data_IF_597472465525
#
_entry.id   IF_597472465525
#
_cell.length_a   1.000
_cell.length_b   1.000
_cell.length_c   1.000
_cell.angle_alpha   90.00
_cell.angle_beta   90.00
_cell.angle_gamma   90.00
#
_symmetry.space_group_name_H-M   'P 1'
#
loop_
_entity.id
_entity.type
_entity.pdbx_description
1 polymer ?
#
# COMPACT_ATOMS: atom_id res chain seq x y z
N UNK A 1 -8.97 -45.15 -3.89
CA UNK A 1 -8.62 -44.01 -2.74
C UNK A 1 -8.61 -42.88 -3.42
N UNK A 2 -8.68 -42.34 -4.34
CA UNK A 2 -7.91 -41.31 -5.02
C UNK A 2 -8.52 -39.98 -5.17
N UNK A 3 -9.89 -40.32 -4.28
CA UNK A 3 -10.91 -38.87 -4.11
C UNK A 3 -11.12 -38.42 -2.81
N UNK A 4 -10.33 -38.42 -1.56
CA UNK A 4 -10.99 -38.27 -0.19
C UNK A 4 -9.70 -37.02 0.03
N UNK A 5 -10.53 -35.81 0.18
CA UNK A 5 -10.21 -34.58 1.13
C UNK A 5 -9.34 -35.07 2.06
N UNK A 6 -7.56 -33.94 1.80
CA UNK A 6 -7.12 -34.21 3.22
C UNK A 6 -7.88 -34.15 4.48
N UNK A 7 -8.75 -33.03 4.55
CA UNK A 7 -9.68 -32.95 6.11
C UNK A 7 -10.31 -34.11 5.84
N UNK A 8 -10.67 -34.83 5.37
CA UNK A 8 -11.17 -36.43 5.67
C UNK A 8 -10.08 -37.58 6.10
N UNK A 9 -9.02 -37.33 5.91
CA UNK A 9 -8.02 -38.21 6.02
C UNK A 9 -7.15 -38.55 4.30
N UNK A 10 -7.39 -37.84 3.40
CA UNK A 10 -6.98 -38.19 2.02
C UNK A 10 -5.56 -37.80 2.36
N UNK A 11 -4.67 -37.75 0.99
CA UNK A 11 -3.38 -37.10 1.21
C UNK A 11 -3.48 -35.65 0.67
N UNK A 12 -2.96 -34.69 1.37
CA UNK A 12 -2.98 -33.11 1.29
C UNK A 12 -2.01 -32.82 -0.38
N UNK A 13 -2.72 -31.71 -0.92
CA UNK A 13 -1.86 -31.67 -2.50
C UNK A 13 -0.84 -30.87 -1.99
N UNK A 14 -0.03 -30.09 -0.96
CA UNK A 14 0.48 -29.51 -0.84
C UNK A 14 1.43 -30.25 0.77
N UNK A 15 2.07 -30.79 0.60
CA UNK A 15 3.00 -31.54 1.38
C UNK A 15 3.47 -30.77 2.89
N UNK A 16 3.08 -31.38 3.99
CA UNK A 16 3.26 -30.45 5.31
C UNK A 16 4.98 -29.91 5.08
N UNK A 17 5.18 -28.45 5.89
CA UNK A 17 6.61 -28.00 5.09
C UNK A 17 6.62 -27.41 3.61
N UNK A 18 6.00 -27.66 2.88
CA UNK A 18 6.59 -26.71 1.46
C UNK A 18 5.54 -25.41 1.05
N UNK A 19 4.79 -25.22 2.32
CA UNK A 19 4.83 -23.78 2.54
C UNK A 19 5.56 -22.86 3.79
N UNK A 20 6.56 -22.40 3.15
CA UNK A 20 7.57 -21.49 4.05
C UNK A 20 6.81 -20.63 4.81
N UNK A 21 7.53 -20.43 6.27
CA UNK A 21 6.78 -18.97 6.82
C UNK A 21 7.43 -17.78 6.11
N UNK A 22 6.15 -16.82 6.34
CA UNK A 22 6.56 -15.63 5.82
C UNK A 22 6.20 -14.41 6.83
N UNK A 23 7.31 -13.50 6.66
CA UNK A 23 8.19 -13.18 6.27
C UNK A 23 9.46 -13.78 6.36
N UNK A 24 10.56 -14.19 5.79
CA UNK A 24 11.85 -15.27 6.92
C UNK A 24 12.11 -14.55 6.90
N UNK A 25 12.49 -14.92 8.67
CA UNK A 25 13.65 -14.21 9.32
C UNK A 25 15.00 -14.73 9.25
N UNK A 26 15.84 -13.99 9.54
CA UNK A 26 17.51 -14.83 9.16
C UNK A 26 18.16 -14.37 10.61
N UNK A 27 19.23 -14.64 10.29
CA UNK A 27 20.08 -14.52 11.69
C UNK A 27 20.76 -13.10 11.38
N UNK A 28 21.05 -12.33 10.50
CA UNK A 28 20.59 -10.75 10.35
C UNK A 28 19.59 -9.88 10.87
N UNK A 29 18.19 -10.27 10.50
CA UNK A 29 17.01 -9.65 11.18
C UNK A 29 17.42 -9.76 12.66
N UNK A 30 17.57 -11.17 13.20
CA UNK A 30 17.74 -11.13 14.81
C UNK A 30 19.09 -9.99 15.40
N UNK A 31 20.12 -9.88 14.67
CA UNK A 31 21.13 -9.19 15.07
C UNK A 31 21.17 -7.92 15.50
N UNK A 32 20.03 -7.01 14.07
CA UNK A 32 19.35 -5.85 13.64
C UNK A 32 18.78 -5.71 15.05
N UNK A 33 17.28 -6.63 15.30
CA UNK A 33 16.59 -6.10 16.13
C UNK A 33 17.08 -6.55 17.72
N UNK A 34 18.13 -7.35 18.43
CA UNK A 34 18.69 -7.09 19.24
C UNK A 34 19.80 -5.86 19.93
N UNK A 35 20.53 -5.64 18.67
CA UNK A 35 21.56 -4.40 18.36
C UNK A 35 20.40 -2.76 19.11
N UNK A 36 19.06 -3.00 18.54
CA UNK A 36 18.08 -2.14 18.01
C UNK A 36 17.77 -1.96 19.97
N UNK A 37 17.50 -3.31 20.36
CA UNK A 37 17.13 -3.36 22.04
C UNK A 37 17.98 -2.56 22.98
N UNK A 38 19.13 -3.45 22.77
CA UNK A 38 20.43 -2.94 23.58
C UNK A 38 20.98 -1.75 23.14
N UNK A 39 20.55 -1.28 22.53
CA UNK A 39 20.72 0.75 22.09
C UNK A 39 19.92 1.33 23.31
N UNK A 40 20.30 2.51 23.32
CA UNK A 40 20.07 3.26 24.21
C UNK A 40 18.75 4.41 23.63
N UNK A 41 18.52 4.18 22.21
CA UNK A 41 17.42 5.25 21.48
C UNK A 41 16.98 4.01 20.90
N UNK A 42 15.61 4.32 21.53
CA UNK A 42 14.27 3.19 20.82
C UNK A 42 12.76 3.96 20.29
N UNK A 43 13.05 5.29 20.61
CA UNK A 43 12.34 5.86 19.84
C UNK A 43 12.30 6.45 18.38
N UNK A 44 12.83 7.06 18.23
CA UNK A 44 13.94 7.87 16.66
C UNK A 44 15.08 7.36 16.40
N UNK A 45 15.61 5.95 16.60
CA UNK A 45 16.64 5.38 16.31
C UNK A 45 17.50 5.57 15.50
N UNK A 46 19.30 5.21 14.81
CA UNK A 46 19.87 5.62 13.67
C UNK A 46 19.11 4.59 12.50
N UNK A 47 18.83 3.13 12.72
CA UNK A 47 18.14 2.41 12.45
C UNK A 47 16.79 2.92 11.27
N UNK A 48 16.33 4.21 12.19
CA UNK A 48 15.22 4.80 11.91
C UNK A 48 15.65 5.57 10.41
N UNK A 49 16.72 6.29 10.77
CA UNK A 49 17.16 7.17 9.42
C UNK A 49 18.29 6.64 8.37
N UNK A 50 18.61 5.71 9.05
CA UNK A 50 19.39 5.15 7.71
C UNK A 50 18.65 4.33 6.87
N UNK A 51 17.32 3.42 7.34
CA UNK A 51 16.18 3.04 6.22
C UNK A 51 15.57 3.73 5.23
N UNK A 52 15.71 5.28 6.21
CA UNK A 52 15.08 6.38 5.00
C UNK A 52 15.47 6.74 4.09
N UNK A 53 16.77 6.93 4.33
CA UNK A 53 17.85 7.20 2.88
C UNK A 53 18.10 5.92 2.36
N UNK A 54 18.30 4.75 3.01
CA UNK A 54 18.46 3.44 1.70
C UNK A 54 17.32 3.22 0.74
N UNK A 55 15.72 3.26 1.41
CA UNK A 55 14.44 3.09 0.98
C UNK A 55 14.49 4.60 -0.16
N UNK A 56 14.62 5.68 0.36
CA UNK A 56 14.59 6.58 -0.80
C UNK A 56 15.41 6.16 -1.74
N UNK A 57 16.58 5.81 -1.89
CA UNK A 57 17.52 5.30 -2.70
C UNK A 57 16.54 4.66 -3.76
N UNK A 58 16.68 2.99 -2.93
CA UNK A 58 16.36 2.11 -3.67
C UNK A 58 15.03 2.11 -4.04
N UNK A 59 14.24 3.64 -3.60
CA UNK A 59 12.65 3.40 -4.83
C UNK A 59 12.60 4.42 -5.75
N UNK A 60 14.02 5.03 -5.79
CA UNK A 60 14.29 6.31 -6.24
C UNK A 60 13.70 7.84 -6.17
N UNK A 61 12.92 7.65 -4.48
CA UNK A 61 12.42 9.02 -4.09
C UNK A 61 13.64 10.16 -3.25
N UNK A 62 13.36 11.32 -3.33
CA UNK A 62 14.14 12.03 -2.50
C UNK A 62 14.13 11.99 -1.15
N UNK A 63 12.60 11.42 -0.63
CA UNK A 63 12.53 11.68 0.90
C UNK A 63 11.77 9.87 1.04
N UNK A 64 11.88 9.19 2.44
CA UNK A 64 11.16 8.20 2.87
C UNK A 64 11.09 8.87 4.41
N UNK A 65 10.23 8.28 5.00
CA UNK A 65 9.92 8.67 6.33
C UNK A 65 9.18 7.29 6.75
N UNK A 66 9.55 7.03 7.88
CA UNK A 66 9.20 5.73 8.93
C UNK A 66 7.70 6.11 9.17
N UNK A 67 7.01 5.26 9.70
CA UNK A 67 5.86 5.22 10.50
C UNK A 67 5.64 3.75 11.16
N UNK A 68 4.90 3.95 12.39
CA UNK A 68 4.81 2.45 12.87
C UNK A 68 3.10 1.38 12.49
N UNK A 69 2.95 2.07 11.06
CA UNK A 69 1.93 1.05 10.36
C UNK A 69 1.72 2.23 8.84
N UNK A 70 1.39 1.13 8.12
CA UNK A 70 0.38 1.74 6.58
C UNK A 70 -0.48 2.27 7.15
N UNK A 71 -1.14 2.72 7.83
CA UNK A 71 -2.48 3.01 8.22
C UNK A 71 -1.96 4.39 8.71
N UNK A 72 -0.82 4.80 9.39
CA UNK A 72 -0.88 5.92 9.80
C UNK A 72 0.20 6.80 8.79
N UNK A 73 0.91 5.72 7.53
CA UNK A 73 1.80 5.76 6.70
C UNK A 73 0.36 7.04 5.26
N UNK A 74 -0.58 6.27 4.85
CA UNK A 74 -1.62 6.62 4.57
C UNK A 74 -2.27 8.27 4.95
N UNK A 75 -3.03 8.08 6.23
CA UNK A 75 -3.21 9.45 6.91
C UNK A 75 -2.12 10.39 7.01
N UNK A 76 -1.02 10.35 7.21
CA UNK A 76 0.39 11.64 6.28
C UNK A 76 0.20 11.73 5.48
N UNK A 77 0.07 10.80 3.95
CA UNK A 77 -0.33 11.42 2.65
C UNK A 77 -1.55 11.86 2.51
N UNK A 78 -2.78 11.84 3.61
CA UNK A 78 -3.96 12.30 3.03
C UNK A 78 -3.93 13.89 3.19
N UNK A 79 -3.08 14.10 4.35
CA UNK A 79 -3.04 14.84 5.02
C UNK A 79 -1.79 16.07 4.28
N UNK A 80 -0.78 15.28 3.53
CA UNK A 80 0.07 15.86 3.11
C UNK A 80 -0.47 16.50 1.39
N UNK A 81 -1.51 15.88 0.85
CA UNK A 81 -2.58 16.84 0.02
C UNK A 81 -3.25 17.57 0.43
N UNK A 82 -3.47 18.24 1.51
CA UNK A 82 -3.96 19.18 1.96
C UNK A 82 -5.88 19.16 1.93
N UNK A 83 -6.02 17.50 2.58
CA UNK A 83 -7.03 17.26 2.48
C UNK A 83 -7.50 17.99 4.04
N UNK A 84 -8.85 18.28 3.87
CA UNK A 84 -9.49 18.70 4.97
C UNK A 84 -11.25 18.20 5.56
N UNK A 85 -12.06 19.11 6.25
CA UNK A 85 -13.43 18.57 6.36
C UNK A 85 -14.16 19.06 4.55
N UNK A 86 -14.62 17.41 4.33
CA UNK A 86 -15.72 18.17 3.36
C UNK A 86 -14.83 17.76 1.87
N UNK A 87 -13.69 17.59 2.02
CA UNK A 87 -13.76 17.19 0.96
C UNK A 87 -13.18 15.72 0.51
N UNK A 88 -12.91 15.90 -0.77
CA UNK A 88 -13.26 13.88 -1.46
C UNK A 88 -12.21 13.50 -1.89
N UNK A 89 -11.86 12.41 -1.48
CA UNK A 89 -10.77 11.69 -1.47
C UNK A 89 -11.03 10.12 -3.07
N UNK A 90 -10.93 10.09 -3.92
CA UNK A 90 -11.63 8.97 -4.67
C UNK A 90 -10.48 7.47 -3.77
N UNK A 91 -11.09 6.70 -3.88
CA UNK A 91 -10.38 5.40 -3.53
C UNK A 91 -11.37 4.08 -3.77
N UNK A 92 -10.57 2.88 -4.18
CA UNK A 92 -10.86 1.96 -4.71
C UNK A 92 -12.00 1.15 -3.49
N UNK A 93 -12.91 0.76 -4.20
CA UNK A 93 -13.73 -0.41 -3.24
C UNK A 93 -13.65 -1.72 -2.60
N UNK A 94 -12.55 -2.14 -3.15
CA UNK A 94 -11.46 -3.39 -2.82
C UNK A 94 -10.57 -3.06 -2.62
N UNK A 95 -9.89 -3.43 -1.14
CA UNK A 95 -8.57 -2.91 -0.16
C UNK A 95 -8.89 -3.61 1.38
N UNK A 96 -7.42 -3.15 1.86
CA UNK A 96 -7.39 -2.82 3.00
C UNK A 96 -8.39 -1.99 3.69
N UNK A 97 -9.35 -2.06 4.81
CA UNK A 97 -9.76 -0.99 5.08
C UNK A 97 -9.38 0.38 5.83
N UNK A 98 -8.34 0.57 5.84
CA UNK A 98 -6.92 1.85 6.11
C UNK A 98 -6.78 2.77 4.72
N UNK A 99 -7.04 1.90 3.27
CA UNK A 99 -7.15 2.96 2.43
C UNK A 99 -8.21 3.93 2.01
N UNK A 100 -9.67 2.98 2.94
CA UNK A 100 -10.85 4.17 3.38
C UNK A 100 -10.60 5.31 4.39
N UNK A 101 -10.11 4.40 5.46
CA UNK A 101 -10.42 5.05 6.98
C UNK A 101 -9.48 6.03 7.47
N UNK A 102 -7.97 5.95 6.72
CA UNK A 102 -7.10 6.87 6.72
C UNK A 102 -8.04 8.48 5.93
N UNK A 103 -8.65 8.48 5.69
CA UNK A 103 -9.35 10.03 4.85
C UNK A 103 -10.11 10.23 5.64
N UNK A 104 -11.36 9.20 6.46
CA UNK A 104 -12.05 9.98 8.14
C UNK A 104 -11.45 10.29 8.47
N UNK A 105 -10.11 10.18 8.63
CA UNK A 105 -9.33 10.38 10.17
C UNK A 105 -9.33 11.83 9.85
N UNK A 106 -9.44 12.75 8.71
CA UNK A 106 -9.61 14.06 8.04
C UNK A 106 -10.87 14.79 7.82
N UNK A 107 -11.76 14.20 8.57
CA UNK A 107 -13.21 14.14 7.88
C UNK A 107 -13.49 14.91 6.91
N UNK A 108 -12.50 13.91 5.76
CA UNK A 108 -12.54 13.97 3.98
C UNK A 108 -13.59 13.07 4.30
N UNK A 109 -14.28 13.08 2.67
CA UNK A 109 -15.07 11.85 2.18
C UNK A 109 -14.54 10.99 1.20
N UNK A 110 -14.57 9.64 1.68
CA UNK A 110 -14.27 8.57 0.59
C UNK A 110 -14.91 8.52 -0.72
N UNK A 111 -14.90 8.60 -1.97
CA UNK A 111 -15.56 8.34 -2.57
C UNK A 111 -15.01 7.07 -3.50
N UNK A 112 -15.85 5.91 -3.71
CA UNK A 112 -15.86 4.64 -3.60
C UNK A 112 -15.59 4.26 -5.08
N UNK A 113 -14.58 3.64 -5.99
CA UNK A 113 -14.73 3.65 -7.45
C UNK A 113 -14.80 1.45 -7.43
N UNK A 114 -15.80 1.41 -7.93
CA UNK A 114 -15.31 -0.37 -8.41
C UNK A 114 -14.06 -0.41 -8.99
N UNK A 115 -14.18 -1.99 -9.10
CA UNK A 115 -12.77 -2.55 -8.88
C UNK A 115 -12.48 -3.09 -10.44
N UNK A 116 -11.91 -2.95 -11.62
CA UNK A 116 -11.72 -3.58 -12.32
C UNK A 116 -11.49 -5.29 -12.66
N UNK A 117 -12.42 -5.92 -13.04
CA UNK A 117 -12.74 -7.27 -12.73
C UNK A 117 -11.24 -8.74 -12.87
N UNK A 118 -10.49 -8.34 -13.98
CA UNK A 118 -9.69 -8.80 -14.52
C UNK A 118 -8.05 -8.60 -13.08
N UNK A 119 -7.92 -7.30 -13.03
CA UNK A 119 -7.02 -6.94 -12.07
C UNK A 119 -7.24 -6.75 -10.61
N UNK A 120 -8.09 -6.89 -10.21
CA UNK A 120 -8.97 -6.39 -9.11
C UNK A 120 -8.34 -5.04 -8.66
N UNK A 121 -8.14 -4.37 -9.21
CA UNK A 121 -7.44 -3.14 -8.54
C UNK A 121 -8.61 -2.18 -9.23
N UNK A 122 -8.62 -0.53 -8.68
CA UNK A 122 -9.43 0.24 -9.09
C UNK A 122 -9.86 0.41 -10.68
N UNK A 123 -10.72 0.21 -11.15
CA UNK A 123 -11.22 0.52 -12.33
C UNK A 123 -11.07 2.03 -13.22
N UNK A 124 -10.01 2.32 -13.53
CA UNK A 124 -8.94 3.35 -14.23
C UNK A 124 -10.57 4.20 -15.17
N UNK A 125 -11.02 3.30 -15.76
CA UNK A 125 -12.11 4.04 -16.60
C UNK A 125 -13.67 4.62 -15.99
N UNK A 126 -13.64 4.33 -14.66
CA UNK A 126 -14.53 4.96 -14.04
C UNK A 126 -13.95 6.01 -12.78
N UNK A 127 -13.10 6.49 -12.70
CA UNK A 127 -12.20 7.45 -12.00
C UNK A 127 -12.69 8.80 -11.97
N UNK A 128 -12.90 9.08 -13.41
CA UNK A 128 -12.83 10.36 -14.15
C UNK A 128 -14.58 10.83 -13.35
N UNK A 129 -15.31 10.21 -13.91
CA UNK A 129 -17.00 9.89 -13.51
C UNK A 129 -16.89 10.33 -11.78
N UNK A 130 -16.12 9.73 -11.23
CA UNK A 130 -16.62 10.25 -9.99
C UNK A 130 -16.03 11.13 -9.29
N UNK A 131 -15.60 12.42 -10.47
CA UNK A 131 -14.57 13.81 -10.03
C UNK A 131 -15.57 14.50 -9.38
N UNK A 132 -15.46 15.48 -8.61
CA UNK A 132 -16.40 16.62 -8.13
C UNK A 132 -15.56 17.86 -8.07
N UNK A 133 -16.00 18.90 -8.02
CA UNK A 133 -15.62 20.18 -7.29
C UNK A 133 -14.48 20.01 -6.36
N UNK A 134 -15.46 19.07 -5.35
CA UNK A 134 -14.72 18.51 -3.72
C UNK A 134 -13.56 17.87 -3.89
N UNK A 135 -13.25 16.99 -5.38
CA UNK A 135 -11.60 16.04 -4.93
C UNK A 135 -10.60 16.81 -4.74
N UNK A 136 -9.76 16.52 -4.24
CA UNK A 136 -8.64 16.82 -4.11
C UNK A 136 -7.42 15.92 -4.37
N UNK A 137 -7.77 13.81 -4.13
CA UNK A 137 -6.88 13.39 -4.05
C UNK A 137 -7.44 11.84 -4.31
N UNK A 138 -6.69 11.06 -5.17
CA UNK A 138 -7.33 9.68 -5.53
C UNK A 138 -6.07 8.81 -5.03
N UNK A 139 -6.63 7.70 -4.23
CA UNK A 139 -5.96 6.81 -3.53
C UNK A 139 -5.52 5.37 -4.06
N UNK A 140 -4.06 5.09 -5.31
CA UNK A 140 -4.54 3.62 -5.64
C UNK A 140 -3.97 2.70 -5.25
N UNK A 141 -4.54 1.41 -4.87
CA UNK A 141 -3.83 0.35 -4.19
C UNK A 141 -3.50 -0.21 -5.22
N UNK A 142 -2.03 -1.32 -5.06
CA UNK A 142 -1.41 -2.27 -5.78
C UNK A 142 -1.65 -3.67 -5.80
N UNK A 143 -3.02 -3.94 -5.63
CA UNK A 143 -3.21 -4.78 -5.00
C UNK A 143 -2.56 -6.58 -5.59
N UNK A 144 -2.10 -7.03 -4.70
CA UNK A 144 -1.53 -8.57 -4.63
C UNK A 144 0.01 -8.06 -5.52
N UNK A 145 0.24 -6.85 -5.43
CA UNK A 145 1.94 -6.63 -5.89
C UNK A 145 1.83 -6.66 -7.62
N UNK A 146 0.18 -6.15 -8.42
CA UNK A 146 -0.02 -6.13 -9.57
C UNK A 146 -0.26 -4.29 -8.94
N UNK A 147 0.36 -3.43 -10.17
CA UNK A 147 0.30 -2.04 -10.11
C UNK A 147 -0.84 -1.88 -11.29
N UNK A 148 -1.35 -0.89 -10.65
CA UNK A 148 -2.31 0.37 -11.23
C UNK A 148 -2.26 0.80 -12.55
N UNK A 149 -2.59 0.70 -13.89
CA UNK A 149 -2.21 1.70 -14.84
C UNK A 149 -1.98 3.03 -14.40
N UNK A 150 -0.93 2.90 -13.75
CA UNK A 150 -0.35 4.75 -13.52
C UNK A 150 -0.30 5.92 -14.67
N UNK A 151 0.04 5.02 -15.83
CA UNK A 151 0.31 6.38 -16.46
C UNK A 151 -1.37 7.23 -17.14
N UNK A 152 -2.42 6.59 -16.90
CA UNK A 152 -3.93 6.85 -16.93
C UNK A 152 -4.31 7.49 -15.75
N UNK A 153 -3.95 7.11 -14.75
CA UNK A 153 -4.09 7.27 -13.44
C UNK A 153 -3.70 8.94 -13.42
N UNK A 154 -2.07 8.84 -13.72
CA UNK A 154 -1.78 10.11 -13.59
C UNK A 154 -1.93 11.19 -14.71
N UNK A 155 -2.74 10.85 -16.12
CA UNK A 155 -2.86 12.14 -16.80
C UNK A 155 -4.68 12.24 -16.41
N UNK A 156 -5.08 11.45 -15.64
CA UNK A 156 -6.35 12.08 -14.92
C UNK A 156 -6.23 12.76 -13.73
N UNK A 157 -5.05 12.63 -12.91
CA UNK A 157 -4.97 13.42 -11.96
C UNK A 157 -4.50 14.94 -12.31
N UNK A 158 -3.25 14.46 -13.21
CA UNK A 158 -2.98 16.07 -14.41
C UNK A 158 -4.03 17.04 -14.81
N UNK A 159 -5.07 16.19 -15.36
CA UNK A 159 -6.03 17.12 -16.09
C UNK A 159 -7.17 17.97 -14.71
N UNK A 160 -7.17 17.42 -13.90
CA UNK A 160 -8.32 17.42 -13.10
C UNK A 160 -7.43 18.36 -11.92
N UNK A 161 -5.95 18.48 -11.61
CA UNK A 161 -5.13 18.97 -10.51
C UNK A 161 -5.05 18.28 -9.26
N UNK A 162 -5.28 16.98 -9.36
CA UNK A 162 -5.54 15.89 -8.29
C UNK A 162 -3.89 15.27 -7.92
N UNK A 163 -4.17 15.08 -6.12
CA UNK A 163 -2.92 14.22 -5.94
C UNK A 163 -3.30 13.03 -6.15
N UNK A 164 -2.18 11.97 -5.90
CA UNK A 164 -2.17 10.69 -6.11
C UNK A 164 -1.67 10.33 -4.95
N UNK A 165 -2.18 9.25 -4.62
CA UNK A 165 -1.40 8.43 -3.87
C UNK A 165 -1.83 7.29 -3.70
N UNK A 166 -0.27 6.37 -3.76
CA UNK A 166 -0.19 4.68 -3.94
C UNK A 166 -0.18 4.17 -2.50
N UNK A 167 -0.86 3.09 -2.49
CA UNK A 167 -0.75 2.22 -1.37
C UNK A 167 -0.25 1.27 -1.87
N UNK A 168 1.12 0.78 -1.51
CA UNK A 168 1.62 -0.21 -2.23
C UNK A 168 2.87 -0.96 -0.91
N UNK A 169 1.57 -0.73 -0.15
CA UNK A 169 1.63 -2.23 0.88
C UNK A 169 2.14 -3.31 0.88
N UNK A 170 1.15 -4.00 -0.36
CA UNK A 170 1.41 -5.39 -0.86
C UNK A 170 2.41 -5.48 -2.32
N UNK A 171 2.95 -4.23 -2.65
CA UNK A 171 3.75 -4.26 -4.01
C UNK A 171 4.99 -3.78 -3.89
N UNK A 172 5.82 -4.04 -2.40
CA UNK A 172 6.97 -3.65 -2.48
C UNK A 172 7.90 -4.16 -3.32
N UNK A 173 8.83 -3.57 -4.90
CA UNK A 173 9.65 -3.55 -5.32
C UNK A 173 8.50 -4.12 -7.11
N UNK A 174 7.66 -3.92 -6.76
CA UNK A 174 6.70 -4.10 -8.09
C UNK A 174 6.73 -3.01 -9.19
N UNK A 175 7.02 -3.46 -10.34
CA UNK A 175 7.17 -2.28 -11.28
C UNK A 175 6.32 -1.88 -12.58
N UNK A 176 5.76 -0.72 -12.97
CA UNK A 176 5.13 -0.04 -13.71
C UNK A 176 5.77 0.41 -15.14
N UNK A 177 5.98 -0.01 -15.92
CA UNK A 177 7.34 0.21 -17.26
C UNK A 177 8.19 0.44 -16.68
N UNK A 178 9.05 -0.44 -16.41
CA UNK A 178 10.09 -0.33 -15.55
C UNK A 178 10.53 0.56 -14.13
N UNK A 179 9.20 1.57 -13.85
CA UNK A 179 9.40 1.95 -12.66
C UNK A 179 8.97 1.24 -11.36
N UNK A 180 9.61 1.96 -10.34
CA UNK A 180 8.79 1.31 -8.57
C UNK A 180 7.52 2.04 -8.61
#
# INVERSE_FOLDING_TARGET
>A
MANQLAILGGDPVIPPGAVKPWPPITEVDEEYVLASLRGANHAFGPNCVEFEKEFAAWNGNRYAITTNSGTAALHMCVAACDCSEGDEVIVTAYSWSSSATCILHHNSIPVFVDIDWETMNIDVDQIEAAITAKTRAIIVVHLHGLAVDMDRVMAIAAKHNLKVIEDACQAHGARFNGKK
#
